data_IF_630160531621
#
_entry.id   IF_630160531621
#
_cell.length_a   1.000
_cell.length_b   1.000
_cell.length_c   1.000
_cell.angle_alpha   90.00
_cell.angle_beta   90.00
_cell.angle_gamma   90.00
#
_symmetry.space_group_name_H-M   'P 1'
#
loop_
_entity.id
_entity.type
_entity.pdbx_description
1 polymer ?
#
# COMPACT_ATOMS: atom_id res chain seq x y z
N UNK A 1 16.07 14.40 11.90
CA UNK A 1 16.81 13.14 11.55
C UNK A 1 16.05 12.25 12.15
N UNK A 2 15.40 11.15 11.33
CA UNK A 2 14.43 9.92 11.41
C UNK A 2 15.93 8.96 11.71
N UNK A 3 15.24 8.05 12.62
CA UNK A 3 16.49 6.97 12.99
C UNK A 3 16.18 5.78 12.03
N UNK A 4 17.66 5.14 11.20
CA UNK A 4 17.23 4.39 10.09
C UNK A 4 17.03 2.62 10.21
N UNK A 5 15.91 2.83 11.23
CA UNK A 5 15.33 1.15 11.67
C UNK A 5 14.27 1.35 12.29
N UNK A 6 13.40 2.34 11.77
CA UNK A 6 11.88 2.70 12.15
C UNK A 6 11.14 1.79 11.13
N UNK A 7 10.57 0.58 12.54
CA UNK A 7 9.80 -0.83 12.16
C UNK A 7 8.60 -0.16 11.09
N UNK A 8 8.11 1.54 11.18
CA UNK A 8 7.25 2.03 10.34
C UNK A 8 7.59 2.36 9.44
N UNK A 9 9.09 2.49 8.88
CA UNK A 9 9.62 3.11 8.06
C UNK A 9 9.64 2.76 6.27
N UNK A 10 9.57 3.04 5.37
CA UNK A 10 8.98 2.47 4.60
C UNK A 10 10.36 2.93 3.50
N UNK A 11 11.39 2.36 3.25
CA UNK A 11 12.42 2.47 2.10
C UNK A 11 12.41 4.55 1.89
N UNK A 12 13.74 4.65 0.87
CA UNK A 12 14.14 5.73 0.73
C UNK A 12 12.64 6.37 -0.02
N UNK A 13 11.79 6.76 0.51
CA UNK A 13 10.79 7.53 0.11
C UNK A 13 9.15 7.39 1.32
N UNK A 14 9.19 6.69 2.65
CA UNK A 14 8.42 6.16 3.35
C UNK A 14 7.61 7.30 3.42
N UNK A 15 6.25 6.54 3.00
CA UNK A 15 4.82 7.06 4.20
C UNK A 15 5.08 6.01 5.49
N UNK A 16 5.04 6.68 6.81
CA UNK A 16 5.02 6.05 7.76
C UNK A 16 3.23 5.94 8.04
N UNK A 17 3.38 4.40 7.93
CA UNK A 17 2.05 3.97 8.67
C UNK A 17 1.97 3.79 10.37
N UNK A 18 1.00 4.46 10.58
CA UNK A 18 0.27 4.82 11.86
C UNK A 18 0.66 3.58 13.12
N UNK A 19 1.39 3.48 13.95
CA UNK A 19 2.30 2.50 14.66
C UNK A 19 0.81 1.45 15.46
N UNK A 20 -0.08 3.00 15.65
CA UNK A 20 -1.41 2.31 16.83
C UNK A 20 -2.33 2.23 15.81
N UNK A 21 -2.21 2.15 14.66
CA UNK A 21 -3.38 1.56 13.79
C UNK A 21 -4.07 -0.09 14.25
N UNK A 22 -5.24 -0.04 13.98
CA UNK A 22 -5.99 -1.23 14.37
C UNK A 22 -5.70 -2.27 12.93
N UNK A 23 -6.29 -3.68 13.53
CA UNK A 23 -6.15 -4.92 12.56
C UNK A 23 -7.55 -3.90 11.24
N UNK A 24 -8.57 -3.78 12.02
CA UNK A 24 -9.72 -3.46 10.88
C UNK A 24 -9.22 -2.32 9.62
N UNK A 25 -8.39 -0.72 10.83
CA UNK A 25 -8.09 0.30 9.92
C UNK A 25 -6.66 -0.25 8.63
N UNK A 26 -6.14 -1.14 8.97
CA UNK A 26 -5.20 -1.54 8.27
C UNK A 26 -5.64 -2.48 7.00
N UNK A 27 -6.59 -3.04 7.03
CA UNK A 27 -7.52 -4.14 6.43
C UNK A 27 -8.49 -2.95 5.42
N UNK A 28 -8.74 -1.89 5.97
CA UNK A 28 -9.33 -1.24 5.29
C UNK A 28 -8.88 -0.20 3.83
N UNK A 29 -7.66 0.24 4.59
CA UNK A 29 -6.51 1.00 3.79
C UNK A 29 -5.82 0.16 3.04
N UNK A 30 -5.95 -1.32 3.23
CA UNK A 30 -5.36 -2.08 1.91
C UNK A 30 -6.45 -2.52 1.02
N UNK A 31 -7.32 -2.25 1.31
CA UNK A 31 -8.67 -2.50 0.33
C UNK A 31 -8.99 -1.17 -0.37
N UNK A 32 -8.63 0.12 0.04
CA UNK A 32 -8.66 1.18 -0.47
C UNK A 32 -7.27 1.57 -1.34
N UNK A 33 -6.31 1.30 -1.04
CA UNK A 33 -5.19 1.01 -1.74
C UNK A 33 -5.07 0.23 -3.10
N UNK A 34 -6.19 -0.90 -3.24
CA UNK A 34 -6.01 -1.65 -3.95
C UNK A 34 -7.23 -1.40 -4.67
N UNK A 35 -8.45 -0.73 -4.00
CA UNK A 35 -9.13 -0.27 -5.34
C UNK A 35 -9.06 0.49 -6.21
N UNK A 36 -7.91 1.48 -5.76
CA UNK A 36 -7.49 2.82 -6.37
C UNK A 36 -6.10 2.18 -7.92
N UNK A 37 -5.49 1.33 -7.37
CA UNK A 37 -4.86 0.56 -8.11
C UNK A 37 -5.28 -0.04 -9.45
N UNK A 38 -6.46 -0.52 -9.17
CA UNK A 38 -7.49 -1.23 -9.83
C UNK A 38 -8.06 -0.59 -11.33
N UNK A 39 -8.49 0.98 -10.21
CA UNK A 39 -9.44 2.46 -11.04
C UNK A 39 -8.17 2.67 -12.22
N UNK A 40 -6.62 2.69 -11.56
CA UNK A 40 -5.76 3.03 -12.17
C UNK A 40 -5.61 2.34 -13.53
N UNK A 41 -5.57 0.77 -13.33
CA UNK A 41 -5.69 0.06 -14.64
C UNK A 41 -6.38 -0.15 -15.34
N UNK A 42 -7.80 0.36 -15.48
CA UNK A 42 -8.83 0.28 -16.17
C UNK A 42 -8.52 1.83 -16.96
N UNK A 43 -8.09 2.64 -16.53
CA UNK A 43 -7.72 4.19 -17.13
C UNK A 43 -6.41 3.96 -17.91
N UNK A 44 -5.39 3.24 -17.70
CA UNK A 44 -4.46 2.48 -18.51
C UNK A 44 -4.71 1.57 -20.02
N UNK A 45 -6.30 0.86 -19.39
CA UNK A 45 -6.88 -0.05 -20.60
C UNK A 45 -7.28 0.52 -21.49
N UNK A 46 -7.80 1.81 -20.96
CA UNK A 46 -8.72 2.72 -21.92
C UNK A 46 -7.33 3.89 -22.71
N UNK A 47 -6.21 3.83 -21.93
CA UNK A 47 -5.10 4.95 -22.71
C UNK A 47 -4.59 4.16 -23.78
N UNK A 48 -4.13 3.06 -23.23
CA UNK A 48 -4.06 1.83 -24.79
C UNK A 48 -4.82 1.61 -26.01
N UNK A 49 -5.68 1.58 -25.55
CA UNK A 49 -6.70 1.30 -26.77
C UNK A 49 -7.15 2.36 -27.09
N UNK A 50 -6.73 3.51 -27.00
CA UNK A 50 -6.86 4.79 -27.69
C UNK A 50 -5.71 5.00 -28.94
N UNK A 51 -6.23 4.95 -30.00
CA UNK A 51 -5.05 5.13 -31.10
C UNK A 51 -4.20 6.43 -31.12
N UNK A 52 -4.50 7.35 -30.73
CA UNK A 52 -3.55 8.35 -30.49
C UNK A 52 -2.38 8.15 -29.20
N UNK A 53 -1.28 8.05 -29.99
CA UNK A 53 0.22 8.18 -28.89
C UNK A 53 0.33 8.75 -27.93
N UNK A 54 -0.07 7.98 -26.60
CA UNK A 54 -0.05 8.25 -25.39
C UNK A 54 0.91 8.89 -25.00
N UNK A 55 1.01 10.30 -24.18
CA UNK A 55 2.63 10.68 -23.96
C UNK A 55 3.08 9.89 -23.29
N UNK A 56 4.17 9.27 -23.63
CA UNK A 56 4.93 8.08 -22.93
C UNK A 56 5.07 8.49 -21.14
N UNK A 57 6.00 10.03 -20.81
CA UNK A 57 5.87 10.29 -19.58
C UNK A 57 4.31 10.59 -19.04
N UNK A 58 3.18 10.23 -19.38
CA UNK A 58 2.05 10.19 -18.52
C UNK A 58 2.02 9.03 -18.09
N UNK A 59 1.78 7.51 -19.43
CA UNK A 59 2.05 6.30 -19.38
C UNK A 59 2.98 5.54 -18.08
N UNK A 60 4.20 6.38 -17.62
CA UNK A 60 4.89 6.01 -17.25
C UNK A 60 4.81 5.90 -15.65
N UNK A 61 4.20 6.89 -15.81
CA UNK A 61 3.83 7.31 -14.08
C UNK A 61 2.46 6.80 -13.95
N UNK A 62 1.60 6.91 -14.68
CA UNK A 62 0.37 5.90 -14.22
C UNK A 62 1.11 4.62 -13.78
N UNK A 63 1.81 3.45 -14.61
CA UNK A 63 2.35 2.79 -14.05
C UNK A 63 3.03 2.60 -13.07
N UNK A 64 4.28 3.58 -12.45
CA UNK A 64 4.75 4.19 -11.65
C UNK A 64 3.45 4.03 -9.99
N UNK A 65 2.44 4.78 -10.19
CA UNK A 65 1.41 4.99 -9.13
C UNK A 65 0.35 3.35 -8.77
N UNK A 66 0.56 2.72 -9.93
CA UNK A 66 -0.35 1.34 -9.70
C UNK A 66 0.50 0.53 -8.97
N UNK A 67 1.87 0.65 -9.30
CA UNK A 67 3.12 0.25 -8.68
C UNK A 67 3.25 0.32 -7.25
N UNK A 68 3.45 1.61 -6.73
CA UNK A 68 2.75 2.43 -5.65
C UNK A 68 2.06 1.67 -4.92
N UNK A 69 0.70 1.88 -5.90
CA UNK A 69 -0.79 1.61 -4.92
C UNK A 69 -0.72 0.42 -4.16
N UNK A 70 -0.22 -0.76 -5.07
CA UNK A 70 -0.06 -2.46 -4.94
C UNK A 70 0.76 -2.54 -3.77
N UNK A 71 1.72 -1.65 -3.68
CA UNK A 71 2.76 -2.18 -2.78
C UNK A 71 2.29 -1.76 -1.03
N UNK A 72 1.74 -0.61 -1.26
CA UNK A 72 0.84 0.34 -0.06
C UNK A 72 -0.36 -0.81 0.61
N UNK A 73 -1.11 -1.28 -0.36
CA UNK A 73 -2.12 -2.29 -0.07
C UNK A 73 -1.66 -3.54 0.99
N UNK A 74 -0.07 -4.43 -0.40
CA UNK A 74 0.48 -5.53 0.28
C UNK A 74 0.94 -5.62 1.28
N UNK A 75 1.16 -3.74 2.05
CA UNK A 75 2.31 -3.80 2.99
C UNK A 75 1.11 -3.59 4.55
N UNK A 76 -0.10 -2.68 4.09
CA UNK A 76 -1.25 -2.54 4.98
C UNK A 76 -1.54 -3.94 5.32
N UNK A 77 -1.71 -5.15 4.80
CA UNK A 77 -2.20 -6.56 4.67
C UNK A 77 -0.98 -6.98 5.72
N UNK A 78 0.76 -7.08 5.37
CA UNK A 78 1.53 -7.71 6.36
C UNK A 78 1.43 -7.74 7.77
N UNK A 79 1.28 -5.84 7.73
CA UNK A 79 1.24 -5.29 9.01
C UNK A 79 -0.23 -5.95 9.82
N UNK A 80 -1.41 -5.66 8.96
CA UNK A 80 -2.33 -6.86 9.42
C UNK A 80 -2.09 -7.50 10.38
N UNK A 81 -1.66 -8.38 9.61
CA UNK A 81 -1.11 -10.26 9.93
C UNK A 81 -0.37 -10.36 10.80
N UNK A 82 0.88 -9.23 10.86
CA UNK A 82 1.48 -9.01 12.75
C UNK A 82 0.93 -8.33 13.73
N UNK A 83 0.09 -7.74 13.74
CA UNK A 83 -0.68 -6.98 14.09
C UNK A 83 -2.17 -7.86 15.00
N UNK A 84 -2.38 -9.29 14.33
CA UNK A 84 -3.41 -10.09 14.31
C UNK A 84 -2.46 -11.11 15.71
N UNK A 85 -1.44 -11.69 15.23
CA UNK A 85 -0.19 -12.54 16.09
C UNK A 85 0.44 -11.72 17.13
N UNK A 86 -0.20 -10.79 17.40
CA UNK A 86 0.28 -9.82 18.20
C UNK A 86 -0.66 -9.80 19.36
N UNK A 87 -1.77 -9.57 18.74
CA UNK A 87 -2.68 -9.24 19.33
C UNK A 87 -3.63 -10.65 20.27
N UNK A 88 -3.25 -11.78 19.12
CA UNK A 88 -3.41 -12.95 19.91
C UNK A 88 -2.99 -13.41 20.91
N UNK A 89 -1.68 -13.15 21.32
CA UNK A 89 -0.55 -13.61 21.66
C UNK A 89 -0.80 -12.66 23.43
N UNK A 90 -1.32 -11.62 23.30
CA UNK A 90 -1.65 -10.74 24.86
C UNK A 90 -3.28 -10.84 25.00
N UNK A 91 -3.80 -11.64 24.37
CA UNK A 91 -5.01 -12.15 24.14
C UNK A 91 -4.66 -14.02 25.46
N UNK A 92 -4.07 -14.45 24.81
CA UNK A 92 -3.61 -15.95 24.92
C UNK A 92 -2.66 -15.56 26.72
N UNK A 93 -2.45 -14.54 26.90
CA UNK A 93 -1.79 -14.14 28.47
C UNK A 93 0.00 -14.17 28.37
N UNK A 94 0.59 -14.15 26.88
CA UNK A 94 1.93 -14.42 27.19
C UNK A 94 2.56 -13.38 28.23
N UNK A 95 3.81 -13.62 28.54
CA UNK A 95 4.05 -13.04 29.74
C UNK A 95 5.07 -11.52 28.68
#
# INVERSE_FOLDING_TARGET
MSAPDDLCRLGEGSYVLDPDASLDTLLDDAGEWLAYAEGLNEVLAETFADMDLPNRKHLIRLIGATTLLTRMSTQCVQQAKVRRIWDAQVTLGGD
#
